data_IF_656807093598
#
_entry.id   IF_656807093598
#
_cell.length_a   1.000
_cell.length_b   1.000
_cell.length_c   1.000
_cell.angle_alpha   90.00
_cell.angle_beta   90.00
_cell.angle_gamma   90.00
#
_symmetry.space_group_name_H-M   'P 1'
#
loop_
_entity.id
_entity.type
_entity.pdbx_description
1 polymer ?
#
# COMPACT_ATOMS: atom_id res chain seq x y z
N UNK A 1 -12.62 -8.84 -22.14
CA UNK A 1 -11.56 -8.47 -21.16
C UNK A 1 -13.08 -7.73 -20.25
N UNK A 2 -13.41 -8.14 -18.97
CA UNK A 2 -14.27 -7.93 -18.29
C UNK A 2 -14.11 -6.57 -17.64
N UNK A 3 -14.79 -5.41 -16.87
CA UNK A 3 -14.16 -4.47 -16.41
C UNK A 3 -13.47 -4.76 -15.04
N UNK A 4 -13.79 -6.35 -14.39
CA UNK A 4 -13.67 -6.58 -13.34
C UNK A 4 -12.40 -6.96 -13.78
N UNK A 5 -12.02 -7.97 -14.73
CA UNK A 5 -10.65 -8.36 -14.91
C UNK A 5 -9.42 -7.23 -14.70
N UNK A 6 -10.05 -6.30 -15.56
CA UNK A 6 -8.89 -5.41 -15.61
C UNK A 6 -8.43 -4.41 -14.34
N UNK A 7 -9.32 -4.50 -13.86
CA UNK A 7 -9.44 -3.59 -12.41
C UNK A 7 -8.56 -4.77 -11.41
N UNK A 8 -8.49 -5.82 -11.47
CA UNK A 8 -7.54 -6.69 -10.98
C UNK A 8 -6.46 -6.91 -11.35
N UNK A 9 -6.16 -6.86 -12.88
CA UNK A 9 -4.66 -6.67 -13.00
C UNK A 9 -4.42 -5.53 -12.57
N UNK A 10 -4.98 -4.14 -12.12
CA UNK A 10 -4.34 -3.05 -11.83
C UNK A 10 -3.95 -2.94 -10.35
N UNK A 11 -4.73 -4.21 -9.66
CA UNK A 11 -4.39 -4.69 -8.29
C UNK A 11 -3.20 -5.11 -8.21
N UNK A 12 -2.91 -6.19 -9.16
CA UNK A 12 -1.85 -6.90 -8.78
C UNK A 12 -0.94 -6.18 -8.97
N UNK A 13 -0.69 -5.19 -10.32
CA UNK A 13 0.47 -4.13 -10.00
C UNK A 13 0.57 -3.19 -9.05
N UNK A 14 -0.31 -2.64 -8.72
CA UNK A 14 -0.21 -1.99 -7.25
C UNK A 14 0.63 -2.55 -6.10
N UNK A 15 0.25 -3.95 -6.19
CA UNK A 15 0.88 -4.96 -4.64
C UNK A 15 2.49 -5.38 -5.54
N UNK A 16 2.76 -5.50 -6.83
CA UNK A 16 3.96 -5.40 -6.89
C UNK A 16 5.03 -4.15 -7.15
N UNK A 17 4.58 -2.79 -6.94
CA UNK A 17 4.70 -1.43 -6.59
C UNK A 17 5.01 -1.68 -5.58
N UNK A 18 4.06 -1.88 -4.74
CA UNK A 18 4.49 -1.84 -2.97
C UNK A 18 5.51 -2.70 -2.80
N UNK A 19 5.81 -3.92 -3.17
CA UNK A 19 6.83 -4.63 -2.94
C UNK A 19 7.98 -4.38 -2.98
N UNK A 20 7.77 -3.98 -4.31
CA UNK A 20 9.42 -3.19 -5.10
C UNK A 20 9.54 -2.39 -3.72
N UNK A 21 9.16 -0.93 -4.09
CA UNK A 21 9.01 0.06 -3.12
C UNK A 21 9.70 -0.14 -1.65
N UNK A 22 8.90 -1.55 -0.98
CA UNK A 22 9.50 -1.82 0.49
C UNK A 22 10.92 -2.51 0.44
N UNK A 23 10.98 -3.54 -1.03
CA UNK A 23 12.75 -3.78 -0.96
C UNK A 23 13.74 -2.46 -1.27
N UNK A 24 13.38 -1.64 -1.67
CA UNK A 24 14.10 -0.70 -2.21
C UNK A 24 14.07 0.10 -0.87
N UNK A 25 13.43 0.26 -0.37
CA UNK A 25 13.44 0.91 0.95
C UNK A 25 14.46 0.18 2.26
N UNK A 26 14.32 -0.58 2.50
CA UNK A 26 15.45 -1.89 2.79
C UNK A 26 16.49 -1.72 2.74
N UNK A 27 16.72 -1.62 1.37
CA UNK A 27 18.37 -1.22 0.81
C UNK A 27 18.82 0.24 0.83
N UNK A 28 18.25 1.14 1.86
CA UNK A 28 18.30 2.32 2.16
C UNK A 28 17.88 3.29 0.82
N UNK A 29 17.25 2.74 -0.51
CA UNK A 29 16.95 3.58 -1.58
C UNK A 29 16.19 4.78 -1.36
N UNK A 30 15.77 5.88 -1.70
CA UNK A 30 15.02 6.48 -1.39
C UNK A 30 13.88 6.43 -2.38
N UNK A 31 12.36 6.12 -2.03
CA UNK A 31 11.56 5.95 -3.24
C UNK A 31 10.39 7.01 -3.15
N UNK A 32 10.43 7.70 -4.66
CA UNK A 32 9.23 8.19 -5.13
C UNK A 32 7.86 7.60 -5.33
N UNK A 33 6.91 7.86 -4.17
CA UNK A 33 5.55 7.20 -3.81
C UNK A 33 4.35 7.56 -5.06
N UNK A 34 4.97 8.80 -5.93
CA UNK A 34 3.69 9.17 -6.37
C UNK A 34 3.30 8.51 -7.24
N UNK A 35 3.70 7.39 -8.19
CA UNK A 35 3.88 6.59 -9.32
C UNK A 35 2.32 5.52 -8.23
N UNK A 36 2.44 4.74 -7.68
CA UNK A 36 1.80 4.06 -6.23
C UNK A 36 0.72 4.83 -6.18
N UNK A 37 0.64 6.03 -5.66
CA UNK A 37 -0.54 6.88 -5.33
C UNK A 37 -1.33 7.35 -6.44
N UNK A 38 -0.75 7.33 -7.60
CA UNK A 38 -1.57 7.65 -8.92
C UNK A 38 -2.71 6.60 -9.38
N UNK A 39 -1.94 4.97 -9.21
CA UNK A 39 -2.34 4.24 -9.68
C UNK A 39 -3.52 3.36 -8.30
N UNK A 40 -3.54 3.90 -7.10
CA UNK A 40 -4.30 3.16 -6.39
C UNK A 40 -5.29 4.16 -6.37
N UNK A 41 -5.39 5.70 -6.88
CA UNK A 41 -6.78 6.44 -7.08
C UNK A 41 -7.45 5.91 -8.29
N UNK A 42 -6.58 5.30 -9.24
CA UNK A 42 -7.05 4.94 -10.61
C UNK A 42 -7.83 3.76 -10.25
N UNK A 43 -7.29 2.66 -9.48
CA UNK A 43 -8.05 1.16 -9.08
C UNK A 43 -9.26 2.13 -8.19
N UNK A 44 -9.10 2.70 -7.22
CA UNK A 44 -10.12 3.25 -6.28
C UNK A 44 -11.63 3.92 -7.64
N UNK A 45 -11.43 4.59 -8.21
CA UNK A 45 -12.05 5.12 -9.10
C UNK A 45 -12.63 3.85 -10.19
N UNK A 46 -11.93 3.00 -10.43
CA UNK A 46 -12.52 1.77 -11.41
C UNK A 46 -13.44 0.60 -10.68
N UNK A 47 -12.94 0.80 -9.59
CA UNK A 47 -14.09 -0.12 -8.44
C UNK A 47 -15.32 0.31 -7.90
N UNK A 48 -15.42 1.73 -7.73
CA UNK A 48 -16.57 2.65 -7.95
C UNK A 48 -17.55 2.38 -8.84
N UNK A 49 -16.77 2.78 -10.18
CA UNK A 49 -17.62 2.09 -11.62
C UNK A 49 -17.61 1.00 -11.59
N UNK A 50 -17.45 0.03 -11.03
CA UNK A 50 -18.10 -1.13 -11.00
C UNK A 50 -19.34 -1.58 -10.38
N UNK A 51 -20.14 -2.38 -11.02
CA UNK A 51 -21.30 -3.17 -10.42
C UNK A 51 -20.98 -3.58 -8.65
N UNK A 52 -22.34 -3.72 -8.08
CA UNK A 52 -22.03 -3.92 -6.58
C UNK A 52 -21.27 -5.89 -6.38
N UNK A 53 -21.67 -6.43 -7.42
CA UNK A 53 -21.02 -8.16 -6.90
C UNK A 53 -20.21 -7.98 -7.98
N UNK A 54 -19.80 -7.22 -8.91
CA UNK A 54 -18.09 -7.37 -9.59
C UNK A 54 -17.20 -6.47 -8.46
N UNK A 55 -17.94 -5.57 -7.59
CA UNK A 55 -16.91 -4.64 -6.64
C UNK A 55 -16.93 -6.27 -5.40
N UNK A 56 -17.47 -7.06 -5.39
CA UNK A 56 -17.51 -7.76 -3.81
C UNK A 56 -16.30 -8.65 -4.72
N UNK A 57 -16.10 -9.01 -5.57
CA UNK A 57 -15.23 -10.16 -6.38
C UNK A 57 -13.77 -9.85 -5.78
N UNK A 58 -14.01 -8.34 -5.84
CA UNK A 58 -12.46 -7.77 -5.52
C UNK A 58 -12.07 -7.59 -4.52
N UNK A 59 -12.63 -7.78 -3.64
CA UNK A 59 -12.43 -7.52 -1.93
C UNK A 59 -11.54 -7.84 -1.40
N UNK A 60 -11.39 -9.23 -1.33
CA UNK A 60 -10.11 -9.64 -1.14
C UNK A 60 -8.89 -9.19 -1.33
N UNK A 61 -9.23 -8.66 -2.85
CA UNK A 61 -7.60 -8.42 -3.40
C UNK A 61 -7.70 -6.61 -2.58
N UNK A 62 -8.19 -6.07 -2.67
CA UNK A 62 -8.08 -4.54 -2.15
C UNK A 62 -7.69 -4.69 -0.69
N UNK A 63 -8.39 -5.50 0.29
CA UNK A 63 -7.67 -6.21 1.72
C UNK A 63 -6.19 -6.15 1.46
N UNK A 64 -5.78 -6.84 0.60
CA UNK A 64 -4.34 -7.76 0.38
C UNK A 64 -4.20 -5.91 0.08
N UNK A 65 -4.34 -5.24 -0.79
CA UNK A 65 -3.58 -4.55 -1.19
C UNK A 65 -3.03 -3.32 0.11
N UNK A 66 -4.28 -3.51 1.14
CA UNK A 66 -4.68 -2.52 2.34
C UNK A 66 -3.43 -2.83 2.89
N UNK A 67 -3.42 -4.40 3.15
CA UNK A 67 -2.24 -4.70 4.13
C UNK A 67 -0.87 -4.64 3.95
N UNK A 68 -0.87 -4.53 2.26
CA UNK A 68 0.84 -4.20 1.75
C UNK A 68 1.22 -3.04 1.91
N UNK A 69 0.15 -1.88 2.01
CA UNK A 69 0.61 -0.74 2.41
C UNK A 69 0.49 0.26 3.64
N UNK A 70 -0.01 -0.92 4.75
CA UNK A 70 0.12 -0.53 5.59
C UNK A 70 1.74 -1.11 5.93
N UNK A 71 2.33 -1.97 5.90
CA UNK A 71 3.45 -2.27 5.87
C UNK A 71 4.29 -1.82 5.37
N UNK A 72 4.24 -0.83 3.96
CA UNK A 72 5.15 0.00 3.25
C UNK A 72 4.98 1.27 4.30
N UNK A 73 3.78 1.71 4.96
CA UNK A 73 3.97 2.69 5.85
C UNK A 73 4.65 2.61 6.52
N UNK A 74 5.08 1.39 7.63
CA UNK A 74 5.50 1.19 8.80
C UNK A 74 6.87 0.79 8.72
N UNK A 75 7.41 0.51 7.61
CA UNK A 75 8.80 0.42 6.77
C UNK A 75 9.49 2.20 7.06
N UNK A 76 8.60 3.03 6.24
CA UNK A 76 8.83 4.23 5.89
C UNK A 76 8.51 4.57 7.49
N UNK A 77 8.14 4.53 8.34
CA UNK A 77 8.08 5.50 9.60
C UNK A 77 9.37 4.65 10.60
N UNK A 78 9.45 3.11 10.50
CA UNK A 78 10.91 2.69 10.98
C UNK A 78 11.97 3.55 10.53
N UNK A 79 12.26 4.23 9.50
CA UNK A 79 13.44 4.31 8.77
C UNK A 79 13.40 6.04 8.79
N UNK A 80 12.36 6.84 8.59
CA UNK A 80 12.40 8.31 8.58
C UNK A 80 11.64 9.18 9.65
N UNK A 81 11.18 8.32 10.80
CA UNK A 81 10.62 8.45 12.39
C UNK A 81 10.71 7.48 12.85
N UNK A 82 12.11 7.49 13.47
CA UNK A 82 12.51 6.21 14.40
C UNK A 82 11.84 7.52 15.50
N UNK A 83 10.77 7.31 16.78
CA UNK A 83 10.40 7.30 17.53
C UNK A 83 11.63 7.51 18.48
N UNK A 84 12.08 8.80 19.02
CA UNK A 84 12.89 8.45 20.38
C UNK A 84 12.52 8.03 21.39
N UNK A 85 13.06 6.47 21.05
CA UNK A 85 12.72 5.78 22.60
C UNK A 85 11.90 6.34 23.96
N UNK A 86 10.55 6.23 24.09
CA UNK A 86 9.96 7.49 25.17
C UNK A 86 10.21 6.42 26.19
N UNK A 87 10.81 5.23 26.35
CA UNK A 87 10.96 4.21 27.50
C UNK A 87 11.90 4.79 28.51
N UNK A 88 13.02 5.78 27.94
CA UNK A 88 14.36 6.15 28.59
C UNK A 88 13.54 7.52 29.84
N UNK A 89 12.14 7.67 29.86
CA UNK A 89 11.86 8.98 30.97
C UNK A 89 11.45 8.12 31.73
N UNK A 90 10.82 7.13 31.54
CA UNK A 90 9.91 6.68 32.76
C UNK A 90 11.13 6.15 33.88
N UNK A 91 11.84 5.89 33.50
CA UNK A 91 13.18 4.96 34.98
C UNK A 91 13.80 6.15 36.28
N UNK A 92 13.12 6.91 35.72
CA UNK A 92 13.62 8.24 36.90
C UNK A 92 12.97 8.24 38.29
N UNK A 93 12.28 7.44 38.67
CA UNK A 93 11.04 7.64 39.68
C UNK A 93 10.75 6.25 40.27
#
# INVERSE_FOLDING_TARGET
MTGTDSVRQELEKAVSLVGTARRLLATGTMVDLAALEGKVKGICRSVIDLGLEDGKTLRSDMEALIADLDLLAADIRYRYDPEPDRQALDSEH
#
